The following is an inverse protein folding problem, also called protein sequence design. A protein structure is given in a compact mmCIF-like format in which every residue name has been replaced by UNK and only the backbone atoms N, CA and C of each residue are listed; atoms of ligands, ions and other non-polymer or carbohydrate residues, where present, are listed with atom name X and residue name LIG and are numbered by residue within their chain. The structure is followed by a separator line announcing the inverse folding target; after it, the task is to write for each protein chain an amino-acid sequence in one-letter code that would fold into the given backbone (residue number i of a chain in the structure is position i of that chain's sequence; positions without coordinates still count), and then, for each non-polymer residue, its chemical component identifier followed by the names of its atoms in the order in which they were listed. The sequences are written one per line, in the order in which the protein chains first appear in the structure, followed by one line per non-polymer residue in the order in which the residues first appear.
data_IF_681935894718
#
_entry.id   IF_681935894718
#
_cell.length_a   1.000
_cell.length_b   1.000
_cell.length_c   1.000
_cell.angle_alpha   90.00
_cell.angle_beta   90.00
_cell.angle_gamma   90.00
#
_symmetry.space_group_name_H-M   'P 1'
#
loop_
_entity.id
_entity.type
_entity.pdbx_description
1 polymer ?
#
# COMPACT_ATOMS: atom_id res chain seq x y z
N UNK A 1 -10.34 15.52 -21.39
CA UNK A 1 -9.02 15.44 -21.27
C UNK A 1 -8.62 14.46 -20.48
N UNK A 2 -7.37 13.93 -21.10
CA UNK A 2 -6.88 12.16 -20.42
C UNK A 2 -5.93 13.14 -18.98
N UNK A 3 -6.27 12.59 -17.98
CA UNK A 3 -5.31 12.80 -16.66
C UNK A 3 -3.96 11.79 -16.86
N UNK A 4 -3.20 11.86 -15.76
CA UNK A 4 -2.33 11.43 -15.90
C UNK A 4 -2.49 10.16 -14.90
N UNK A 5 -1.88 8.80 -15.57
CA UNK A 5 -2.42 7.85 -14.14
C UNK A 5 -2.36 8.15 -12.53
N UNK A 6 -2.75 8.27 -12.08
CA UNK A 6 -2.66 8.27 -10.22
C UNK A 6 -1.91 6.71 -9.72
N UNK A 7 -0.92 6.58 -9.35
CA UNK A 7 -0.05 5.62 -8.72
C UNK A 7 -0.35 5.71 -7.06
N UNK A 8 -0.70 5.04 -6.47
CA UNK A 8 -0.55 5.06 -5.10
C UNK A 8 0.73 4.29 -4.36
N UNK A 9 1.21 5.28 -3.80
CA UNK A 9 2.89 4.75 -3.64
C UNK A 9 2.56 4.48 -2.52
N UNK A 10 2.44 3.30 -1.60
CA UNK A 10 2.42 3.27 0.25
C UNK A 10 3.65 3.61 0.94
N UNK A 11 3.12 4.45 2.39
CA UNK A 11 3.90 4.53 3.11
C UNK A 11 4.42 3.88 4.32
N UNK A 12 5.63 4.20 5.08
CA UNK A 12 5.73 3.42 6.47
C UNK A 12 5.15 4.56 7.52
N UNK A 13 4.73 3.87 8.45
CA UNK A 13 4.32 4.77 9.82
C UNK A 13 5.73 5.12 10.95
N UNK A 14 6.45 5.96 10.90
CA UNK A 14 7.51 6.08 11.57
C UNK A 14 7.19 7.60 12.98
N UNK A 15 7.52 7.13 14.53
CA UNK A 15 7.38 8.18 15.09
C UNK A 15 9.38 8.76 15.21
N UNK A 16 8.94 10.37 14.77
CA UNK A 16 9.84 11.63 14.56
C UNK A 16 9.85 12.24 15.83
N UNK A 17 10.45 12.43 16.59
CA UNK A 17 10.28 13.23 17.77
C UNK A 17 8.65 13.21 18.26
N UNK A 18 8.26 14.14 18.39
CA UNK A 18 7.18 13.91 19.40
C UNK A 18 5.71 13.66 18.28
N UNK A 19 6.29 13.15 17.06
CA UNK A 19 5.08 13.50 16.16
C UNK A 19 5.08 11.97 15.52
N UNK A 20 3.74 11.33 15.02
CA UNK A 20 3.94 10.38 14.00
C UNK A 20 4.29 10.82 12.88
N UNK A 21 4.81 10.15 11.64
CA UNK A 21 4.80 10.57 10.07
C UNK A 21 4.65 9.38 9.18
N UNK A 22 3.66 9.74 8.03
CA UNK A 22 3.38 8.39 6.82
C UNK A 22 4.66 8.78 6.03
N UNK A 23 5.69 8.28 5.87
CA UNK A 23 7.12 8.33 4.91
C UNK A 23 6.90 7.17 3.94
N UNK A 24 7.80 7.65 2.93
CA UNK A 24 8.29 7.01 2.12
C UNK A 24 9.52 7.17 1.19
N UNK A 25 10.56 6.42 0.84
CA UNK A 25 11.52 6.52 0.02
C UNK A 25 11.21 7.43 -1.01
N UNK A 26 12.00 8.26 -1.06
CA UNK A 26 12.07 9.50 -2.49
C UNK A 26 12.53 8.27 -4.22
N UNK A 27 13.19 6.94 -4.13
CA UNK A 27 13.05 6.59 -4.75
C UNK A 27 11.73 5.78 -5.48
N UNK A 28 10.84 5.86 -4.55
CA UNK A 28 9.58 5.24 -5.26
C UNK A 28 8.63 5.90 -5.91
N UNK A 29 8.56 7.67 -5.13
CA UNK A 29 8.14 8.19 -5.74
C UNK A 29 8.53 8.50 -7.48
N UNK A 30 9.90 9.02 -7.55
CA UNK A 30 10.43 8.97 -8.90
C UNK A 30 10.28 7.70 -9.33
N UNK A 31 10.35 6.63 -8.88
CA UNK A 31 9.55 5.39 -10.13
C UNK A 31 8.28 5.20 -10.01
N UNK A 32 7.36 6.02 -9.71
CA UNK A 32 6.23 6.08 -10.29
C UNK A 32 6.06 7.84 -11.21
N UNK A 33 6.89 8.63 -10.91
CA UNK A 33 7.04 9.44 -12.02
C UNK A 33 7.84 9.32 -13.81
N UNK A 34 8.35 8.31 -12.99
CA UNK A 34 9.62 8.50 -14.02
C UNK A 34 9.10 6.92 -15.25
N UNK A 35 8.98 5.91 -14.13
CA UNK A 35 8.85 4.07 -15.00
C UNK A 35 7.82 3.84 -15.00
N UNK A 36 6.50 4.65 -14.13
CA UNK A 36 5.22 4.18 -14.56
C UNK A 36 4.45 5.72 -15.87
N UNK A 37 5.19 6.45 -15.48
CA UNK A 37 4.94 8.10 -16.18
C UNK A 37 3.21 8.32 -15.27
N UNK A 38 3.45 8.59 -13.80
CA UNK A 38 2.41 8.56 -13.36
C UNK A 38 2.29 9.71 -12.19
N UNK A 39 1.25 9.84 -11.92
CA UNK A 39 1.42 10.89 -10.80
C UNK A 39 1.04 10.32 -9.77
N UNK A 40 2.57 10.52 -8.66
CA UNK A 40 2.75 9.52 -7.33
C UNK A 40 1.34 10.29 -6.53
N UNK A 41 0.65 9.26 -6.03
CA UNK A 41 -0.43 9.62 -4.70
C UNK A 41 0.23 8.57 -3.65
N UNK A 42 0.47 9.50 -2.47
CA UNK A 42 0.96 8.87 -1.53
C UNK A 42 -0.45 7.71 -0.50
N UNK A 43 0.19 6.83 -0.08
CA UNK A 43 -0.91 6.14 0.65
C UNK A 43 -0.63 6.12 1.84
N UNK A 44 -0.94 7.27 3.38
CA UNK A 44 -0.58 7.03 4.33
C UNK A 44 -0.95 5.59 5.35
N UNK A 45 0.47 5.09 6.14
CA UNK A 45 -0.04 3.57 6.52
C UNK A 45 -1.30 3.83 8.11
N UNK A 46 -2.50 4.37 7.67
CA UNK A 46 -3.71 4.25 8.54
C UNK A 46 -4.97 4.08 7.30
N UNK A 47 -4.67 3.68 6.17
CA UNK A 47 -6.03 3.94 5.16
C UNK A 47 -6.70 2.52 5.81
N UNK A 48 -6.58 1.75 6.41
CA UNK A 48 -7.65 0.73 7.00
C UNK A 48 -8.88 1.52 7.75
N UNK A 49 -8.65 3.03 7.93
CA UNK A 49 -9.84 4.19 8.09
C UNK A 49 -10.52 3.98 7.31
N UNK A 50 -10.25 3.99 5.89
CA UNK A 50 -11.58 4.01 4.68
C UNK A 50 -11.59 2.68 4.23
N UNK A 51 -12.57 2.77 3.39
CA UNK A 51 -12.67 1.82 2.50
C UNK A 51 -11.97 1.11 1.79
N UNK A 52 -11.07 0.35 1.17
CA UNK A 52 -9.63 -0.19 0.61
C UNK A 52 -10.61 -0.35 -0.84
N UNK A 53 -11.40 -0.60 -1.04
CA UNK A 53 -12.21 -0.43 -2.51
C UNK A 53 -12.70 0.57 -3.40
N UNK A 54 -13.03 1.77 -2.18
CA UNK A 54 -13.11 3.71 -2.49
C UNK A 54 -11.79 3.64 -3.16
N UNK A 55 -10.30 3.32 -2.65
CA UNK A 55 -9.17 3.66 -2.75
C UNK A 55 -8.64 3.39 -3.91
N UNK A 56 -8.35 1.75 -4.48
CA UNK A 56 -8.52 0.89 -5.03
C UNK A 56 -9.12 1.60 -6.58
N UNK A 57 -10.68 2.07 -6.23
CA UNK A 57 -11.43 2.79 -7.55
C UNK A 57 -10.89 3.88 -7.78
N UNK A 58 -10.39 4.65 -7.00
CA UNK A 58 -9.37 5.95 -7.31
C UNK A 58 -8.17 5.83 -7.94
N UNK A 59 -7.86 4.86 -7.86
CA UNK A 59 -6.35 4.74 -8.68
C UNK A 59 -6.08 3.83 -9.64
N UNK A 60 -4.84 4.08 -10.71
CA UNK A 60 -4.87 3.25 -12.19
C UNK A 60 -3.42 2.24 -11.92
N UNK A 61 -3.25 2.43 -10.31
CA UNK A 61 -1.93 1.41 -10.08
C UNK A 61 -1.55 1.34 -8.68
N UNK A 62 -1.14 0.42 -7.90
CA UNK A 62 -0.41 0.83 -7.00
C UNK A 62 1.07 -0.28 -6.47
N UNK A 63 2.02 0.94 -5.98
CA UNK A 63 3.49 0.38 -6.00
C UNK A 63 3.53 0.30 -4.34
N UNK A 64 3.61 -0.68 -4.05
CA UNK A 64 3.96 -1.58 -2.75
C UNK A 64 5.40 -1.52 -2.46
N UNK A 65 5.89 -0.32 -1.22
CA UNK A 65 7.32 0.15 -1.30
C UNK A 65 7.95 -1.20 -0.16
N UNK A 66 9.46 -1.02 -0.08
CA UNK A 66 9.98 -1.46 0.66
C UNK A 66 10.30 -0.60 1.77
N UNK A 67 10.74 -1.36 2.55
CA UNK A 67 10.93 -0.67 3.98
C UNK A 67 11.78 -1.69 5.24
N UNK A 68 12.36 -1.07 6.34
CA UNK A 68 13.38 -1.30 7.18
C UNK A 68 12.28 -2.63 8.44
N UNK A 69 11.29 -2.01 8.13
CA UNK A 69 10.55 -3.29 8.87
C UNK A 69 9.83 -4.08 7.88
N UNK A 70 9.63 -5.35 9.05
CA UNK A 70 9.14 -6.52 8.63
C UNK A 70 8.19 -6.70 8.90
N UNK A 71 7.07 -7.72 8.51
CA UNK A 71 5.38 -7.36 8.62
C UNK A 71 5.26 -8.45 10.14
N UNK A 72 4.66 -8.02 10.51
CA UNK A 72 4.76 -9.17 11.85
C UNK A 72 4.12 -10.34 11.61
N UNK A 73 4.72 -11.71 12.33
CA UNK A 73 4.41 -12.91 12.05
C UNK A 73 3.10 -13.42 12.58
N UNK A 74 2.19 -12.96 13.37
CA UNK A 74 1.10 -13.78 13.57
C UNK A 74 0.17 -13.27 12.20
N UNK A 75 0.62 -12.71 10.85
CA UNK A 75 0.02 -12.01 9.81
C UNK A 75 -0.20 -13.32 8.78
N UNK A 76 1.22 -14.21 9.00
CA UNK A 76 1.77 -15.29 8.39
C UNK A 76 1.46 -16.76 9.42
N UNK A 77 0.76 -16.64 10.78
CA UNK A 77 1.25 -18.12 11.47
C UNK A 77 2.80 -18.14 11.59
N UNK A 78 3.79 -17.05 11.80
CA UNK A 78 5.44 -17.57 11.63
C UNK A 78 5.76 -17.55 13.21
N UNK A 79 7.27 -17.95 13.55
CA UNK A 79 7.45 -17.86 14.45
C UNK A 79 7.55 -16.45 15.15
N UNK A 80 8.06 -16.10 16.08
CA UNK A 80 8.46 -14.45 17.03
C UNK A 80 9.68 -14.06 16.19
N UNK A 81 9.30 -13.26 15.58
CA UNK A 81 10.60 -12.33 15.12
C UNK A 81 12.29 -12.27 15.90
N UNK A 82 13.15 -11.85 15.33
CA UNK A 82 14.15 -11.90 16.55
C UNK A 82 13.97 -10.86 17.33
N UNK A 83 14.68 -10.62 18.13
CA UNK A 83 14.89 -9.32 19.20
C UNK A 83 15.49 -8.05 18.14
N UNK A 84 14.15 -6.81 19.04
CA UNK A 84 15.03 -6.05 18.16
C UNK A 84 14.38 -5.69 16.25
N UNK A 85 13.89 -6.88 15.94
CA UNK A 85 13.02 -6.67 14.56
C UNK A 85 12.46 -5.58 14.81
N UNK A 86 12.46 -4.57 13.89
CA UNK A 86 11.04 -3.54 13.52
C UNK A 86 10.37 -3.61 13.03
N UNK A 87 8.76 -3.94 14.00
CA UNK A 87 7.92 -4.11 12.96
C UNK A 87 6.86 -2.37 12.42
N UNK A 88 6.14 -2.21 11.81
CA UNK A 88 5.25 -1.60 11.41
C UNK A 88 3.77 -1.87 11.32
N UNK A 89 2.92 -1.81 12.04
CA UNK A 89 1.44 -2.77 12.57
C UNK A 89 0.72 -1.60 11.25
N UNK A 90 0.94 -0.62 11.55
CA UNK A 90 -0.22 0.21 10.46
C UNK A 90 -0.23 0.01 9.05
N UNK A 91 1.47 -0.01 8.53
CA UNK A 91 1.65 -0.21 7.39
C UNK A 91 1.10 -1.78 7.16
N UNK A 92 1.50 -2.67 7.74
CA UNK A 92 0.94 -3.97 7.73
C UNK A 92 -0.58 -4.35 7.74
N UNK A 93 -1.14 -3.54 8.44
CA UNK A 93 -2.52 -3.58 8.26
C UNK A 93 -3.28 -2.65 6.80
N UNK A 94 -2.61 -1.69 6.53
CA UNK A 94 -2.94 -0.68 5.18
C UNK A 94 -2.11 -1.74 4.20
N UNK A 95 -1.25 -2.32 4.00
CA UNK A 95 -0.68 -2.89 2.46
C UNK A 95 -1.63 -4.42 2.98
N UNK A 96 -1.59 -4.89 4.09
CA UNK A 96 -2.54 -6.43 3.64
C UNK A 96 -3.97 -6.51 3.36
N UNK A 97 -4.60 -5.05 3.81
CA UNK A 97 -6.10 -4.48 3.35
C UNK A 97 -6.18 -4.41 1.75
N UNK A 98 -5.48 -3.24 1.73
CA UNK A 98 -5.48 -3.54 -0.28
C UNK A 98 -5.07 -4.30 -0.77
N UNK A 99 -3.96 -5.35 -0.62
CA UNK A 99 -3.88 -6.59 -1.35
C UNK A 99 -5.18 -7.30 -1.62
N UNK A 100 -5.73 -7.54 -0.22
CA UNK A 100 -7.20 -8.44 -0.05
C UNK A 100 -7.75 -7.45 -0.78
N UNK A 101 -8.69 -6.43 -0.95
CA UNK A 101 -8.82 -5.77 -1.44
C UNK A 101 -8.86 -6.09 -3.38
N UNK A 102 -7.43 -5.60 -3.75
CA UNK A 102 -7.32 -6.07 -5.52
C UNK A 102 -7.35 -6.99 -5.46
N UNK A 103 -6.95 -8.43 -4.79
CA UNK A 103 -7.65 -9.21 -5.27
C UNK A 103 -8.93 -9.47 -5.32
N UNK A 104 -9.85 -9.39 -4.81
CA UNK A 104 -11.29 -9.09 -4.91
C UNK A 104 -11.53 -8.40 -6.15
N UNK A 105 -11.08 -7.04 -5.87
CA UNK A 105 -11.70 -6.53 -7.32
C UNK A 105 -10.87 -6.96 -8.84
N UNK A 106 -9.98 -7.80 -8.87
CA UNK A 106 -9.55 -8.54 -9.96
C UNK A 106 -10.57 -9.47 -10.44
N UNK A 107 -10.92 -10.50 -9.23
CA UNK A 107 -11.43 -11.54 -9.07
C UNK A 107 -13.04 -11.12 -10.13
N UNK A 108 -14.20 -9.41 -9.45
CA UNK A 108 -15.17 -9.32 -9.57
C UNK A 108 -14.93 -9.14 -11.59
N UNK A 109 -13.82 -8.78 -11.60
CA UNK A 109 -13.79 -7.86 -12.92
C UNK A 109 -14.20 -9.40 -14.09
N UNK A 110 -13.38 -10.34 -13.51
CA UNK A 110 -13.22 -11.14 -14.05
C UNK A 110 -14.25 -12.81 -14.08
N UNK A 111 -15.00 -12.33 -13.35
CA UNK A 111 -16.51 -12.90 -13.64
C UNK A 111 -17.26 -11.98 -14.12
N UNK A 112 -17.51 -10.45 -14.27
CA UNK A 112 -18.02 -10.03 -14.77
C UNK A 112 -18.03 -10.38 -16.84
N UNK A 113 -16.21 -10.53 -16.96
CA UNK A 113 -16.16 -10.63 -18.31
C UNK A 113 -16.46 -11.89 -18.53
N UNK A 114 -16.31 -12.91 -18.00
CA UNK A 114 -17.43 -14.86 -17.71
C UNK A 114 -18.49 -14.38 -18.83
N UNK A 115 -19.37 -13.74 -18.01
CA UNK A 115 -20.79 -13.36 -17.45
C UNK A 115 -21.19 -12.25 -18.86
N UNK A 116 -20.49 -11.92 -19.98
CA UNK A 116 -20.96 -11.32 -20.51
C UNK A 116 -20.76 -11.82 -22.23
#
# INVERSE_FOLDING_TARGET
MSRLPLIGVTDCSRQIGLHAYHITSDKYVRAAATAAKGLPSMLASRVELLDPTDIIDGLDGILFTGSSSTVEPFHYSGPASAPETAHDPARDATILSLIRAGKRAVQRDADASNNA
#
